data_IF_356195699874
#
_entry.id   IF_356195699874
#
_cell.length_a   1.000
_cell.length_b   1.000
_cell.length_c   1.000
_cell.angle_alpha   90.00
_cell.angle_beta   90.00
_cell.angle_gamma   90.00
#
_symmetry.space_group_name_H-M   'P 1'
#
loop_
_entity.id
_entity.type
_entity.pdbx_description
1 polymer ?
#
# COMPACT_ATOMS: atom_id res chain seq x y z
N UNK A 1 -2.24 2.87 12.60
CA UNK A 1 -2.31 3.71 11.32
C UNK A 1 -1.05 3.25 10.15
N UNK A 2 0.05 2.78 10.39
CA UNK A 2 1.38 2.78 9.43
C UNK A 2 0.99 1.06 9.28
N UNK A 3 0.77 0.13 10.22
CA UNK A 3 0.98 -1.34 10.44
C UNK A 3 -0.42 -1.72 9.93
N UNK A 4 -1.21 -1.15 10.22
CA UNK A 4 -2.98 -1.29 9.53
C UNK A 4 -2.87 -0.74 8.53
N UNK A 5 -2.34 0.22 7.94
CA UNK A 5 -1.85 0.55 6.53
C UNK A 5 -1.50 -0.32 5.10
N UNK A 6 0.04 -0.95 5.83
CA UNK A 6 0.69 -2.22 5.28
C UNK A 6 -0.44 -3.56 5.40
N UNK A 7 -0.80 -3.66 5.89
CA UNK A 7 -1.87 -5.04 6.02
C UNK A 7 -2.77 -4.21 4.82
N UNK A 8 -3.02 -3.62 5.25
CA UNK A 8 -4.49 -3.35 4.23
C UNK A 8 -3.83 -3.09 2.31
N UNK A 9 -2.66 -3.18 2.21
CA UNK A 9 -2.01 -2.88 1.25
C UNK A 9 -1.56 -4.57 1.03
N UNK A 10 -1.26 -5.25 1.52
CA UNK A 10 -1.14 -6.86 1.69
C UNK A 10 -2.44 -7.51 1.16
N UNK A 11 -3.14 -7.20 2.36
CA UNK A 11 -4.85 -7.78 1.77
C UNK A 11 -5.50 -7.35 0.21
N UNK A 12 -5.14 -6.00 -0.08
CA UNK A 12 -5.69 -5.41 -1.63
C UNK A 12 -4.87 -6.30 -2.80
N UNK A 13 -3.44 -6.55 -2.25
CA UNK A 13 -2.66 -7.24 -3.21
C UNK A 13 -2.75 -8.64 -3.43
N UNK A 14 -3.50 -9.60 -2.17
CA UNK A 14 -3.73 -10.76 -2.22
C UNK A 14 -4.97 -11.09 -2.76
N UNK A 15 -6.20 -10.19 -2.90
CA UNK A 15 -7.07 -10.18 -3.52
C UNK A 15 -6.97 -10.19 -4.95
N UNK A 16 -5.96 -9.16 -5.37
CA UNK A 16 -5.78 -8.58 -6.85
C UNK A 16 -4.34 -8.69 -6.84
N UNK A 17 -3.90 -9.79 -7.53
CA UNK A 17 -2.65 -10.13 -8.20
C UNK A 17 -1.91 -8.77 -8.48
N UNK A 18 -2.44 -7.32 -8.90
CA UNK A 18 -1.71 -6.26 -9.23
C UNK A 18 -2.77 -5.01 -8.93
N UNK A 19 -2.13 -3.95 -8.05
CA UNK A 19 -2.83 -2.81 -8.56
C UNK A 19 -1.80 -1.12 -7.97
N UNK A 20 -2.13 -0.02 -9.04
CA UNK A 20 -1.29 0.35 -8.90
C UNK A 20 -1.08 1.30 -7.62
N UNK A 21 -0.54 2.55 -7.41
CA UNK A 21 0.30 3.72 -6.83
C UNK A 21 -1.06 4.32 -6.47
N UNK A 22 -1.48 4.68 -7.57
CA UNK A 22 -2.52 6.20 -7.48
C UNK A 22 -3.75 5.57 -6.47
N UNK A 23 -4.42 3.94 -6.92
CA UNK A 23 -5.57 3.65 -7.07
C UNK A 23 -5.29 2.97 -5.23
N UNK A 24 -4.08 2.75 -4.77
CA UNK A 24 -3.90 2.75 -3.54
C UNK A 24 -4.18 3.45 -2.64
N UNK A 25 -3.48 5.35 -3.06
CA UNK A 25 -3.33 6.13 -2.90
C UNK A 25 -5.26 6.87 -2.52
N UNK A 26 -5.59 6.82 -3.58
CA UNK A 26 -7.26 6.74 -3.70
C UNK A 26 -7.53 6.39 -2.41
N UNK A 27 -7.73 4.95 -2.35
CA UNK A 27 -8.58 3.70 -2.22
C UNK A 27 -8.33 4.11 0.50
N UNK A 28 -7.18 4.46 -0.02
CA UNK A 28 -6.75 4.97 1.52
C UNK A 28 -6.40 5.73 1.74
N UNK A 29 -6.91 7.09 1.46
CA UNK A 29 -7.10 8.13 1.75
C UNK A 29 -5.46 9.42 2.06
N UNK A 30 -4.35 8.55 1.01
CA UNK A 30 -3.33 9.02 1.27
C UNK A 30 -2.64 9.29 -0.15
N UNK A 31 -1.13 10.26 0.40
CA UNK A 31 -0.88 10.45 -1.13
C UNK A 31 0.48 9.54 -1.63
N UNK A 32 0.41 9.58 -2.89
CA UNK A 32 1.11 8.42 -3.78
C UNK A 32 2.55 8.16 -3.03
N UNK A 33 2.91 9.52 -2.92
CA UNK A 33 4.20 9.40 -1.65
C UNK A 33 4.34 8.41 -0.49
N UNK A 34 3.16 8.29 0.21
CA UNK A 34 3.45 7.14 1.11
C UNK A 34 2.74 5.87 1.24
N UNK A 35 2.38 5.93 -0.16
CA UNK A 35 2.03 4.35 -0.58
C UNK A 35 3.50 4.09 -1.23
N UNK A 36 4.45 4.44 -1.93
CA UNK A 36 5.35 4.30 -2.14
C UNK A 36 6.27 3.45 -0.63
N UNK A 37 6.61 4.62 0.20
CA UNK A 37 7.40 4.94 1.34
C UNK A 37 7.35 3.40 2.10
N UNK A 38 5.55 3.01 2.66
CA UNK A 38 5.14 1.73 2.71
C UNK A 38 5.62 0.47 1.94
N UNK A 39 5.56 0.51 0.34
CA UNK A 39 6.17 -0.56 0.03
C UNK A 39 7.45 -0.55 0.10
N UNK A 40 8.18 0.25 0.02
CA UNK A 40 9.76 0.34 0.17
C UNK A 40 10.08 -0.20 2.04
N UNK A 41 8.97 -0.18 2.59
CA UNK A 41 8.94 -0.53 4.26
C UNK A 41 8.75 -2.00 4.39
N UNK A 42 7.70 -2.30 3.54
CA UNK A 42 7.47 -4.30 3.19
C UNK A 42 8.09 -4.65 2.58
N UNK A 43 9.09 -4.16 1.64
CA UNK A 43 9.88 -4.83 0.83
C UNK A 43 11.33 -5.05 1.23
N UNK A 44 11.30 -4.03 2.47
CA UNK A 44 12.88 -4.13 3.25
C UNK A 44 13.28 -5.45 3.98
N UNK A 45 14.29 -6.42 3.52
CA UNK A 45 14.47 -7.82 4.47
C UNK A 45 15.23 -6.89 5.00
#
# INVERSE_FOLDING_TARGET
MKLDRMLSIITILLQKDKVTAPELAEKLEVSRRTIHRDIDAICQK
#
